data_IF_560568730362
#
_entry.id   IF_560568730362
#
_cell.length_a   1.000
_cell.length_b   1.000
_cell.length_c   1.000
_cell.angle_alpha   90.00
_cell.angle_beta   90.00
_cell.angle_gamma   90.00
#
_symmetry.space_group_name_H-M   'P 1'
#
loop_
_entity.id
_entity.type
_entity.pdbx_description
1 polymer ?
#
# COMPACT_ATOMS: atom_id res chain seq x y z
N UNK A 1 -11.19 53.03 -5.12
CA UNK A 1 -11.65 51.98 -5.96
C UNK A 1 -10.90 50.52 -6.64
N UNK A 2 -10.14 51.33 -7.03
CA UNK A 2 -8.83 50.56 -8.54
C UNK A 2 -8.06 49.14 -7.58
N UNK A 3 -7.69 49.38 -6.21
CA UNK A 3 -7.19 48.45 -5.71
C UNK A 3 -7.35 47.04 -5.37
N UNK A 4 -8.79 47.48 -4.77
CA UNK A 4 -9.93 46.21 -4.10
C UNK A 4 -10.26 45.36 -5.21
N UNK A 5 -10.43 46.13 -6.66
CA UNK A 5 -10.97 45.09 -7.65
C UNK A 5 -9.57 44.81 -8.43
N UNK A 6 -8.11 44.88 -8.28
CA UNK A 6 -6.99 44.50 -8.61
C UNK A 6 -6.87 42.78 -8.05
N UNK A 7 -7.04 43.37 -6.46
CA UNK A 7 -6.81 41.84 -5.49
C UNK A 7 -7.68 41.29 -5.39
N UNK A 8 -9.04 41.67 -6.05
CA UNK A 8 -10.32 40.53 -6.20
C UNK A 8 -9.89 39.38 -7.73
N UNK A 9 -9.37 40.23 -8.39
CA UNK A 9 -9.35 39.79 -9.78
C UNK A 9 -7.83 38.18 -9.92
N UNK A 10 -6.59 39.18 -8.85
CA UNK A 10 -5.15 38.37 -8.49
C UNK A 10 -6.22 37.56 -8.09
N UNK A 11 -6.68 36.97 -6.71
CA UNK A 11 -7.44 36.23 -6.32
C UNK A 11 -8.20 34.93 -6.89
N UNK A 12 -8.75 35.73 -8.12
CA UNK A 12 -9.72 35.11 -8.88
C UNK A 12 -8.59 34.13 -10.04
N UNK A 13 -7.94 34.19 -9.99
CA UNK A 13 -6.50 33.82 -11.04
C UNK A 13 -6.41 32.92 -10.35
N UNK A 14 -5.46 32.96 -9.09
CA UNK A 14 -4.77 32.25 -8.13
C UNK A 14 -6.25 30.66 -7.66
N UNK A 15 -7.10 31.51 -7.55
CA UNK A 15 -8.51 30.33 -7.48
C UNK A 15 -8.36 29.38 -8.86
N UNK A 16 -8.51 30.13 -9.92
CA UNK A 16 -8.41 29.32 -11.20
C UNK A 16 -7.65 28.48 -11.18
N UNK A 17 -6.11 28.15 -11.17
CA UNK A 17 -5.30 27.97 -11.48
C UNK A 17 -4.59 26.62 -10.62
N UNK A 18 -5.48 26.88 -9.11
CA UNK A 18 -5.67 25.72 -8.57
C UNK A 18 -6.17 23.96 -8.39
N UNK A 19 -7.37 24.44 -9.51
CA UNK A 19 -8.92 23.41 -10.48
C UNK A 19 -8.05 22.40 -10.94
N UNK A 20 -6.70 22.25 -11.54
CA UNK A 20 -6.40 22.09 -12.90
C UNK A 20 -5.81 20.25 -12.81
N UNK A 21 -5.62 19.46 -11.16
CA UNK A 21 -5.26 18.29 -10.86
C UNK A 21 -5.73 17.31 -10.42
N UNK A 22 -6.64 17.06 -11.31
CA UNK A 22 -7.40 15.48 -11.47
C UNK A 22 -7.48 14.38 -12.68
N UNK A 23 -7.19 15.15 -13.95
CA UNK A 23 -7.35 13.93 -15.26
C UNK A 23 -5.93 12.71 -15.05
N UNK A 24 -5.90 11.75 -14.36
CA UNK A 24 -4.94 10.89 -14.10
C UNK A 24 -5.58 10.30 -15.75
N UNK A 25 -6.89 9.64 -15.56
CA UNK A 25 -7.29 8.77 -16.86
C UNK A 25 -8.54 9.41 -17.38
N UNK A 26 -9.13 9.20 -18.67
CA UNK A 26 -9.82 9.66 -19.60
C UNK A 26 -11.41 8.88 -19.18
N UNK A 27 -11.61 8.14 -18.09
CA UNK A 27 -12.59 7.29 -17.69
C UNK A 27 -12.44 6.67 -16.53
N UNK A 28 -13.22 6.79 -15.95
CA UNK A 28 -13.50 6.05 -14.11
C UNK A 28 -13.16 4.86 -14.50
N UNK A 29 -11.70 3.93 -13.69
CA UNK A 29 -11.47 2.56 -13.29
C UNK A 29 -12.34 2.22 -12.48
N UNK A 30 -13.58 1.07 -12.76
CA UNK A 30 -14.48 0.55 -12.07
C UNK A 30 -13.70 -1.10 -11.74
N UNK A 31 -13.72 -0.85 -10.34
CA UNK A 31 -12.75 -2.24 -9.65
C UNK A 31 -14.22 -3.13 -9.00
N UNK A 32 -14.27 -4.23 -9.51
CA UNK A 32 -14.97 -4.95 -8.97
C UNK A 32 -14.60 -5.72 -7.42
N UNK A 33 -13.22 -5.96 -7.02
CA UNK A 33 -12.60 -5.83 -6.12
C UNK A 33 -11.33 -5.48 -5.66
N UNK A 34 -11.14 -5.36 -4.83
CA UNK A 34 -9.88 -4.70 -4.01
C UNK A 34 -9.49 -4.75 -2.48
N UNK A 35 -8.41 -5.52 -2.12
CA UNK A 35 -7.92 -5.50 -1.10
C UNK A 35 -6.67 -5.91 -0.44
N UNK A 36 -6.23 -6.22 0.48
CA UNK A 36 -4.86 -6.76 0.61
C UNK A 36 -5.02 -8.25 1.48
N UNK A 37 -3.43 -9.01 1.42
CA UNK A 37 -3.36 -10.48 1.65
C UNK A 37 -2.14 -10.52 2.53
N UNK A 38 -1.45 -11.49 3.33
CA UNK A 38 -0.19 -11.98 3.33
C UNK A 38 -0.23 -13.20 2.81
N UNK A 39 0.97 -13.44 2.12
CA UNK A 39 1.26 -14.52 1.75
C UNK A 39 2.57 -15.46 2.38
N UNK A 40 2.71 -16.67 2.19
CA UNK A 40 4.07 -17.30 2.48
C UNK A 40 4.07 -16.68 3.97
N UNK A 41 5.54 -16.57 4.45
CA UNK A 41 5.90 -16.79 5.86
C UNK A 41 6.21 -17.79 6.65
N UNK A 42 6.45 -18.06 8.14
CA UNK A 42 7.41 -19.02 8.45
C UNK A 42 7.15 -18.60 10.11
N UNK A 43 6.14 -19.48 11.03
CA UNK A 43 5.84 -19.34 12.43
C UNK A 43 7.07 -20.30 13.02
N UNK A 44 7.26 -19.40 13.89
CA UNK A 44 7.94 -20.00 15.14
C UNK A 44 7.72 -19.79 16.73
N UNK A 45 7.62 -21.08 17.51
CA UNK A 45 7.44 -21.02 18.81
C UNK A 45 8.05 -21.12 20.10
N UNK A 46 8.62 -20.31 20.71
CA UNK A 46 9.30 -20.42 21.91
C UNK A 46 8.82 -21.34 22.92
N UNK A 47 9.65 -22.68 23.31
CA UNK A 47 9.59 -23.62 23.84
C UNK A 47 9.31 -22.87 25.64
N UNK A 48 8.27 -23.55 26.42
CA UNK A 48 7.84 -23.21 27.62
C UNK A 48 6.42 -23.00 27.41
N UNK A 49 5.78 -22.16 28.64
CA UNK A 49 4.73 -21.96 28.74
C UNK A 49 4.11 -20.42 28.43
N UNK A 50 2.97 -19.97 27.82
CA UNK A 50 3.00 -18.32 27.80
C UNK A 50 2.42 -18.18 29.62
N UNK A 51 2.78 -17.01 29.58
CA UNK A 51 2.29 -16.26 31.39
C UNK A 51 2.13 -14.73 31.02
N UNK A 52 0.76 -14.82 31.07
CA UNK A 52 -0.25 -13.90 31.48
C UNK A 52 0.15 -12.51 31.76
N UNK A 53 1.00 -13.04 32.65
CA UNK A 53 1.30 -11.81 34.39
C UNK A 53 2.76 -11.26 33.67
N UNK A 54 3.24 -11.87 32.70
CA UNK A 54 4.46 -11.65 32.62
C UNK A 54 5.10 -11.59 31.09
N UNK A 55 4.20 -10.94 30.00
CA UNK A 55 3.77 -10.77 28.69
C UNK A 55 4.95 -10.51 27.94
N UNK A 56 6.33 -9.60 28.55
CA UNK A 56 7.56 -9.65 27.97
C UNK A 56 8.31 -10.78 27.40
N UNK A 57 7.79 -11.94 28.55
CA UNK A 57 8.71 -13.25 28.51
C UNK A 57 8.60 -13.96 27.19
N UNK A 58 9.31 -14.10 26.40
CA UNK A 58 9.47 -14.76 25.16
C UNK A 58 8.49 -16.42 25.76
N UNK A 59 8.42 -16.97 26.86
CA UNK A 59 7.84 -18.70 26.68
C UNK A 59 7.00 -19.13 26.02
N UNK A 60 6.46 -19.33 25.16
CA UNK A 60 5.49 -20.15 24.78
C UNK A 60 4.60 -19.37 24.01
N UNK A 61 5.38 -18.42 23.45
CA UNK A 61 5.03 -17.22 22.81
C UNK A 61 5.49 -17.57 21.24
N UNK A 62 4.22 -17.32 20.17
CA UNK A 62 4.63 -17.61 18.56
C UNK A 62 4.79 -16.54 18.17
N UNK A 63 5.90 -16.40 17.11
CA UNK A 63 5.79 -15.04 16.29
C UNK A 63 5.73 -15.94 14.86
N UNK A 64 5.13 -14.30 13.97
CA UNK A 64 4.35 -14.69 12.75
C UNK A 64 5.35 -13.83 11.97
N UNK A 65 6.42 -14.75 11.04
CA UNK A 65 7.94 -13.62 10.42
C UNK A 65 7.09 -13.66 8.72
N UNK A 66 8.29 -13.31 8.12
CA UNK A 66 8.49 -13.65 6.96
C UNK A 66 7.63 -13.67 5.47
N UNK A 67 6.30 -13.22 6.19
CA UNK A 67 5.03 -12.97 5.11
C UNK A 67 5.50 -11.67 4.06
N UNK A 68 4.98 -12.28 2.86
CA UNK A 68 4.69 -10.88 1.74
C UNK A 68 3.68 -10.11 2.33
N UNK A 69 3.33 -9.12 2.00
CA UNK A 69 2.36 -8.23 2.14
C UNK A 69 1.97 -7.74 0.40
N UNK A 70 0.51 -8.10 0.32
CA UNK A 70 0.12 -7.93 -1.26
C UNK A 70 -1.50 -7.06 -1.04
N UNK A 71 -1.20 -6.29 -2.02
CA UNK A 71 -1.88 -5.53 -2.26
C UNK A 71 -2.67 -5.76 -3.32
N UNK A 72 -3.88 -5.61 -4.04
CA UNK A 72 -4.54 -6.49 -5.10
C UNK A 72 -5.72 -5.32 -5.85
N UNK A 73 -6.34 -4.73 -7.26
CA UNK A 73 -6.99 -4.42 -7.27
C UNK A 73 -7.45 -4.84 -8.77
N UNK A 74 -8.97 -5.25 -8.24
CA UNK A 74 -9.73 -6.09 -9.79
C UNK A 74 -10.43 -5.15 -10.21
N UNK A 75 -9.98 -4.85 -11.47
CA UNK A 75 -11.34 -4.20 -12.46
C UNK A 75 -12.36 -5.43 -13.12
N UNK A 76 -13.47 -4.40 -13.47
CA UNK A 76 -14.80 -5.48 -13.46
C UNK A 76 -14.17 -6.28 -15.12
N UNK A 77 -13.76 -5.45 -16.14
CA UNK A 77 -13.28 -6.38 -16.90
C UNK A 77 -12.14 -6.82 -17.38
N UNK A 78 -11.51 -7.51 -15.75
CA UNK A 78 -9.69 -8.01 -16.01
C UNK A 78 -9.42 -9.11 -17.31
N UNK A 79 -8.00 -8.87 -17.82
CA UNK A 79 -7.56 -9.42 -18.39
C UNK A 79 -7.65 -10.70 -17.56
N UNK A 80 -7.53 -11.86 -18.70
CA UNK A 80 -7.34 -13.71 -17.52
C UNK A 80 -5.63 -13.58 -17.12
N UNK A 81 -5.04 -12.77 -17.20
CA UNK A 81 -3.76 -13.23 -16.56
C UNK A 81 -3.19 -11.77 -15.65
N UNK A 82 -3.10 -11.74 -14.37
CA UNK A 82 -2.55 -10.86 -13.60
C UNK A 82 -0.85 -9.97 -13.66
N UNK A 83 -1.10 -8.86 -13.42
CA UNK A 83 0.09 -7.80 -13.44
C UNK A 83 1.06 -8.24 -11.95
N UNK A 84 1.70 -8.56 -11.47
CA UNK A 84 2.71 -8.90 -10.54
C UNK A 84 3.72 -8.21 -10.38
N UNK A 85 3.60 -6.97 -9.43
CA UNK A 85 4.87 -6.08 -9.59
C UNK A 85 5.63 -6.62 -8.03
N UNK A 86 7.02 -6.52 -8.28
CA UNK A 86 7.88 -6.51 -7.54
C UNK A 86 8.55 -5.47 -7.25
N UNK A 87 9.03 -4.79 -6.27
CA UNK A 87 9.64 -4.05 -6.00
C UNK A 87 11.10 -4.21 -5.85
N UNK A 88 12.16 -3.24 -6.34
CA UNK A 88 13.65 -3.80 -5.75
C UNK A 88 14.04 -3.66 -4.56
N UNK A 89 15.46 -3.63 -4.28
CA UNK A 89 16.14 -3.88 -2.89
C UNK A 89 15.80 -2.17 -1.95
N UNK A 90 15.72 -2.26 -0.57
CA UNK A 90 15.37 -1.06 -0.24
C UNK A 90 14.68 -0.25 -0.86
N UNK A 91 13.56 -0.81 -1.32
CA UNK A 91 11.90 0.07 -2.02
C UNK A 91 11.12 -0.82 -1.26
N UNK A 92 9.55 -0.37 -1.78
CA UNK A 92 8.65 -0.50 -1.09
C UNK A 92 7.02 -0.66 -1.90
N UNK A 93 6.21 -0.95 -2.13
CA UNK A 93 4.89 -1.27 -2.86
C UNK A 93 4.51 0.11 -3.18
N UNK A 94 5.17 1.19 -2.77
CA UNK A 94 5.02 2.46 -3.47
C UNK A 94 5.36 2.93 -4.92
N UNK A 95 6.46 2.02 -5.27
CA UNK A 95 7.23 2.54 -6.59
C UNK A 95 6.29 1.71 -8.06
N UNK A 96 5.89 0.80 -7.70
CA UNK A 96 4.82 0.21 -8.55
C UNK A 96 3.65 0.92 -9.03
N UNK A 97 3.21 1.56 -10.13
CA UNK A 97 2.09 1.60 -10.64
C UNK A 97 1.87 1.76 -11.88
N UNK A 98 1.07 0.77 -12.44
CA UNK A 98 0.33 0.49 -13.98
C UNK A 98 -0.24 1.35 -14.27
N UNK A 99 0.33 2.14 -15.82
CA UNK A 99 -0.30 2.78 -16.71
C UNK A 99 -1.51 1.97 -17.24
N UNK A 100 -1.79 0.77 -17.79
CA UNK A 100 -2.74 -0.43 -17.96
C UNK A 100 -3.91 -0.51 -16.77
N UNK A 101 -5.12 -0.51 -17.10
CA UNK A 101 -6.18 0.06 -15.66
C UNK A 101 -6.99 -1.37 -15.91
N UNK A 102 -7.00 -1.83 -16.67
CA UNK A 102 -8.06 -3.56 -16.99
C UNK A 102 -7.26 -4.86 -17.00
N UNK A 103 -6.02 -4.59 -16.01
CA UNK A 103 -4.89 -5.48 -15.53
C UNK A 103 -5.81 -5.63 -14.03
N UNK A 104 -5.81 -7.18 -13.60
CA UNK A 104 -5.71 -7.48 -11.89
C UNK A 104 -4.34 -7.22 -12.32
N UNK A 105 -4.00 -6.31 -10.35
CA UNK A 105 -2.96 -5.60 -10.35
C UNK A 105 -2.50 -6.64 -8.95
N UNK A 106 -1.31 -7.05 -8.51
CA UNK A 106 -0.54 -7.18 -7.37
C UNK A 106 0.46 -6.37 -7.32
N UNK A 107 0.28 -5.52 -5.77
CA UNK A 107 1.93 -5.10 -5.54
C UNK A 107 2.44 -5.73 -4.49
N UNK A 108 4.01 -6.19 -3.99
CA UNK A 108 3.89 -7.00 -3.28
C UNK A 108 4.85 -6.34 -2.46
N UNK A 109 5.04 -6.16 -0.95
CA UNK A 109 5.65 -5.55 -0.11
C UNK A 109 6.70 -6.74 0.55
N UNK A 110 7.85 -6.82 1.00
CA UNK A 110 8.04 -7.67 1.90
C UNK A 110 8.43 -6.59 3.43
N UNK A 111 8.26 -7.13 4.50
CA UNK A 111 8.98 -6.54 5.88
C UNK A 111 9.64 -7.95 6.13
N UNK A 112 10.94 -6.89 6.47
CA UNK A 112 11.80 -7.62 7.00
C UNK A 112 11.43 -7.62 8.41
N UNK A 113 11.05 -8.90 9.09
CA UNK A 113 10.78 -9.22 10.33
C UNK A 113 12.11 -10.37 10.97
N UNK A 114 13.32 -9.27 10.81
CA UNK A 114 14.30 -9.73 11.93
C UNK A 114 14.70 -8.77 12.37
N UNK A 115 14.90 -8.68 13.96
CA UNK A 115 15.71 -8.52 14.82
C UNK A 115 15.21 -8.82 16.16
N UNK A 116 15.17 -9.86 16.89
CA UNK A 116 15.58 -10.22 18.09
C UNK A 116 16.69 -10.95 17.76
N UNK A 117 17.45 -10.31 18.53
CA UNK A 117 19.15 -11.12 19.01
C UNK A 117 18.87 -12.38 19.12
N UNK A 118 19.59 -13.29 18.82
CA UNK A 118 19.53 -14.60 19.15
C UNK A 118 19.34 -14.97 20.83
N UNK A 119 18.84 -15.38 21.49
CA UNK A 119 19.11 -15.80 22.44
C UNK A 119 20.04 -17.38 22.50
#
# INVERSE_FOLDING_TARGET
MQHKTTKTLAAAVLALMLSTSAYAFEKPVLLQDQGSFFAGGTTVTTPGSFDFSNPLNPQGQTLHGDHAYVFYQKPVNAHKLPLVFLHGAGQSKKHGKPHRTDAMVFKISFWNAAMLPTL
#
